data_IF_005241479915
#
_entry.id   IF_005241479915
#
_cell.length_a   1.000
_cell.length_b   1.000
_cell.length_c   1.000
_cell.angle_alpha   90.00
_cell.angle_beta   90.00
_cell.angle_gamma   90.00
#
_symmetry.space_group_name_H-M   'P 1'
#
loop_
_entity.id
_entity.type
_entity.pdbx_description
1 polymer ?
#
# COMPACT_ATOMS: atom_id res chain seq x y z
N UNK A 1 17.25 -12.13 -1.34
CA UNK A 1 18.24 -10.93 -1.93
C UNK A 1 18.90 -10.14 -0.80
N UNK A 2 20.09 -9.43 -0.50
CA UNK A 2 20.77 -8.98 0.29
C UNK A 2 20.65 -7.38 0.03
N UNK A 3 20.07 -6.75 1.15
CA UNK A 3 20.03 -5.16 0.98
C UNK A 3 20.68 -4.93 0.47
N UNK A 4 20.57 -3.50 -0.40
CA UNK A 4 21.16 -2.69 -1.38
C UNK A 4 22.06 -1.24 -0.08
N UNK A 5 22.71 -0.88 -0.51
CA UNK A 5 23.16 0.44 0.82
C UNK A 5 22.30 1.21 0.59
N UNK A 6 21.46 1.42 -0.37
CA UNK A 6 20.61 2.51 -0.21
C UNK A 6 19.00 2.10 0.15
N UNK A 7 18.71 0.73 0.29
CA UNK A 7 17.61 0.31 1.15
C UNK A 7 17.92 0.25 2.31
N UNK A 8 19.02 0.06 2.89
CA UNK A 8 19.68 0.21 4.39
C UNK A 8 19.44 1.33 4.75
N UNK A 9 20.20 2.41 4.43
CA UNK A 9 20.10 4.06 4.36
C UNK A 9 18.56 3.95 4.70
N UNK A 10 17.72 3.64 3.68
CA UNK A 10 16.27 4.18 3.97
C UNK A 10 15.59 3.48 5.37
N UNK A 11 16.15 2.05 5.72
CA UNK A 11 15.60 1.37 6.60
C UNK A 11 16.32 2.23 7.79
N UNK A 12 17.51 2.85 8.12
CA UNK A 12 17.94 3.05 8.79
C UNK A 12 17.24 4.71 9.28
N UNK A 13 17.28 5.42 7.96
CA UNK A 13 16.59 6.68 8.06
C UNK A 13 14.82 6.29 8.92
N UNK A 14 14.05 5.61 8.54
CA UNK A 14 12.54 5.69 9.50
C UNK A 14 12.81 4.80 10.95
N UNK A 15 14.05 4.15 11.19
CA UNK A 15 14.29 4.28 12.49
C UNK A 15 14.93 4.87 13.30
N UNK A 16 15.48 5.39 12.66
CA UNK A 16 16.57 7.50 13.41
C UNK A 16 15.89 8.50 13.45
N UNK A 17 15.09 8.81 12.28
CA UNK A 17 14.47 10.23 12.01
C UNK A 17 12.74 9.99 12.07
N UNK A 18 12.67 9.22 11.89
CA UNK A 18 10.45 8.63 11.83
C UNK A 18 10.71 8.59 13.13
N UNK A 19 11.55 8.05 13.93
CA UNK A 19 11.00 7.47 15.59
C UNK A 19 10.44 6.29 15.22
N UNK A 20 10.30 5.36 14.14
CA UNK A 20 9.07 3.96 13.85
C UNK A 20 9.78 2.97 14.45
N UNK A 21 8.50 2.38 15.53
CA UNK A 21 8.85 1.32 15.83
C UNK A 21 8.94 0.11 15.23
N UNK A 22 9.94 -0.57 15.12
CA UNK A 22 10.78 -1.94 14.36
C UNK A 22 9.57 -2.55 14.02
N UNK A 23 8.39 -3.01 15.07
CA UNK A 23 7.33 -3.98 15.02
C UNK A 23 6.79 -3.16 13.84
N UNK A 24 6.23 -2.18 13.63
CA UNK A 24 5.29 -1.52 12.40
C UNK A 24 5.74 -0.78 11.66
N UNK A 25 7.23 -1.40 11.50
CA UNK A 25 7.86 -1.19 10.14
C UNK A 25 8.12 -2.75 9.53
N UNK A 26 8.25 -3.88 10.45
CA UNK A 26 7.77 -5.07 10.40
C UNK A 26 6.62 -5.24 9.38
N UNK A 27 5.21 -4.79 10.11
CA UNK A 27 4.16 -5.25 9.95
C UNK A 27 4.10 -4.49 8.30
N UNK A 28 4.52 -2.93 7.92
CA UNK A 28 4.47 -2.56 6.69
C UNK A 28 5.09 -3.34 5.37
N UNK A 29 5.94 -3.80 6.19
CA UNK A 29 6.73 -5.05 4.87
C UNK A 29 6.32 -5.85 4.66
N UNK A 30 5.47 -6.74 5.49
CA UNK A 30 4.23 -7.85 5.66
C UNK A 30 3.30 -7.16 4.60
N UNK A 31 2.82 -6.10 4.88
CA UNK A 31 1.86 -5.68 4.12
C UNK A 31 2.34 -5.72 2.95
N UNK A 32 3.16 -5.14 2.47
CA UNK A 32 4.11 -4.34 0.97
C UNK A 32 3.87 -6.25 0.25
N UNK A 33 4.60 -7.49 0.54
CA UNK A 33 4.38 -8.23 0.62
C UNK A 33 3.14 -9.32 -0.12
N UNK A 34 2.39 -8.95 0.65
CA UNK A 34 0.75 -9.34 0.40
C UNK A 34 0.11 -8.68 -0.62
N UNK A 35 0.53 -7.43 -0.68
CA UNK A 35 0.06 -6.46 -1.73
C UNK A 35 0.68 -6.33 -3.09
N UNK A 36 1.64 -7.35 -2.81
CA UNK A 36 2.69 -7.65 -4.30
C UNK A 36 3.49 -6.89 -4.56
N UNK A 37 3.51 -5.71 -3.72
CA UNK A 37 4.36 -4.38 -4.33
C UNK A 37 5.44 -4.24 -3.47
N UNK A 38 7.08 -5.20 -3.34
CA UNK A 38 7.59 -4.98 -2.51
C UNK A 38 9.07 -3.98 -3.05
N UNK A 39 8.94 -2.97 -2.74
CA UNK A 39 9.29 -1.83 -3.41
C UNK A 39 9.52 -0.41 -1.72
N UNK A 40 10.72 -0.13 -1.74
CA UNK A 40 11.31 0.73 -0.17
C UNK A 40 10.22 1.98 -0.70
N UNK A 41 9.65 2.50 -1.79
CA UNK A 41 8.99 3.76 -1.58
C UNK A 41 7.30 3.57 -1.73
N UNK A 42 6.61 1.93 -1.92
CA UNK A 42 5.73 1.75 -1.45
C UNK A 42 5.36 1.60 0.42
N UNK A 43 6.40 1.15 0.38
CA UNK A 43 6.51 0.69 2.31
C UNK A 43 6.48 2.22 2.80
N UNK A 44 7.49 3.18 2.19
CA UNK A 44 7.80 4.37 2.64
C UNK A 44 6.12 5.08 2.72
N UNK A 45 5.12 4.96 1.53
CA UNK A 45 4.13 5.68 1.38
C UNK A 45 3.39 4.71 3.00
N UNK A 46 3.10 3.24 2.92
CA UNK A 46 2.29 2.45 3.87
C UNK A 46 2.49 3.43 5.38
N UNK A 47 4.19 3.46 5.48
CA UNK A 47 4.41 4.15 7.09
C UNK A 47 4.14 5.74 6.95
N UNK A 48 4.45 6.49 6.12
CA UNK A 48 3.93 7.98 6.20
C UNK A 48 2.03 7.74 6.08
N UNK A 49 1.27 7.38 5.88
CA UNK A 49 -0.33 6.98 5.88
C UNK A 49 -0.80 6.28 7.60
N UNK A 50 0.07 5.16 7.56
CA UNK A 50 0.23 4.93 9.09
C UNK A 50 0.38 5.84 9.76
N UNK A 51 1.39 6.73 9.95
CA UNK A 51 1.93 7.78 10.87
C UNK A 51 0.69 8.63 11.21
N UNK A 52 0.17 9.83 9.77
CA UNK A 52 -0.89 10.28 9.64
C UNK A 52 -2.02 9.92 10.40
N UNK A 53 -2.37 8.66 10.17
CA UNK A 53 -3.56 8.14 10.93
C UNK A 53 -3.27 7.37 12.30
N UNK A 54 -2.01 7.85 12.99
CA UNK A 54 -1.87 7.46 14.38
C UNK A 54 -1.74 6.14 14.98
N UNK A 55 -1.17 5.47 13.94
CA UNK A 55 -0.93 4.02 14.25
C UNK A 55 0.00 3.59 14.37
N UNK A 56 0.36 2.93 15.48
CA UNK A 56 1.52 2.82 16.16
C UNK A 56 1.56 1.30 17.17
N UNK A 57 0.63 0.69 16.38
CA UNK A 57 0.35 -0.38 17.28
C UNK A 57 0.14 -2.08 15.95
N UNK A 58 0.80 -2.89 16.25
CA UNK A 58 1.00 -4.05 14.80
C UNK A 58 -1.04 -4.53 14.82
N UNK A 59 -1.91 -4.16 16.12
CA UNK A 59 -3.06 -4.63 15.77
C UNK A 59 -3.89 -3.52 15.07
N UNK A 60 -3.61 -2.31 15.00
CA UNK A 60 -3.92 -1.08 14.60
C UNK A 60 -3.34 -1.29 12.62
N UNK A 61 -2.30 -1.67 12.77
CA UNK A 61 -1.65 -1.86 10.98
C UNK A 61 -2.36 -2.95 10.68
N UNK A 62 -2.66 -4.23 10.93
CA UNK A 62 -3.06 -4.65 10.62
C UNK A 62 -4.91 -4.65 10.11
N UNK A 63 -5.32 -4.29 11.12
CA UNK A 63 -6.53 -3.32 11.16
C UNK A 63 -7.24 -2.81 9.97
N UNK A 64 -5.74 -1.58 9.78
CA UNK A 64 -5.79 -0.98 8.41
C UNK A 64 -5.66 -1.39 6.88
N UNK A 65 -4.87 -2.35 7.42
CA UNK A 65 -4.70 -3.07 6.04
C UNK A 65 -5.95 -4.13 5.42
N UNK A 66 -6.47 -4.36 6.54
CA UNK A 66 -7.94 -5.53 6.33
C UNK A 66 -9.28 -4.09 5.76
N UNK A 67 -9.06 -3.34 6.40
CA UNK A 67 -10.26 -2.02 5.51
C UNK A 67 -10.01 -1.74 4.45
N UNK A 68 -8.35 -1.49 4.27
CA UNK A 68 -8.27 -1.09 2.76
C UNK A 68 -8.03 -2.04 1.74
N UNK A 69 -7.91 -3.40 2.16
CA UNK A 69 -8.06 -4.47 0.73
C UNK A 69 -9.86 -4.58 1.05
N UNK A 70 -10.45 -4.42 1.91
CA UNK A 70 -11.92 -4.33 1.93
C UNK A 70 -12.33 -3.27 0.82
N UNK A 71 -11.92 -1.85 1.01
CA UNK A 71 -12.53 -0.87 0.14
C UNK A 71 -12.04 -1.27 -1.42
N UNK A 72 -10.94 -1.48 -1.49
CA UNK A 72 -10.46 -2.07 -3.32
C UNK A 72 -11.53 -3.08 -3.60
N UNK A 73 -11.54 -3.99 -3.15
CA UNK A 73 -12.66 -4.91 -3.50
C UNK A 73 -13.35 -4.31 -3.59
N UNK A 74 -14.68 -3.19 -3.07
CA UNK A 74 -16.03 -2.97 -3.64
C UNK A 74 -15.72 -1.85 -4.73
N UNK A 75 -14.72 -1.02 -4.29
CA UNK A 75 -14.99 -0.04 -6.05
C UNK A 75 -14.53 -0.91 -7.33
N UNK A 76 -13.81 -2.19 -7.29
CA UNK A 76 -13.71 -2.97 -8.46
C UNK A 76 -15.30 -4.18 -8.58
N UNK A 77 -16.19 -3.89 -7.90
CA UNK A 77 -17.63 -4.35 -8.04
C UNK A 77 -18.28 -3.31 -8.41
N UNK A 78 -18.14 -2.40 -7.84
CA UNK A 78 -19.17 -1.06 -8.77
C UNK A 78 -18.68 -0.40 -9.81
N UNK A 79 -17.63 -0.52 -10.58
CA UNK A 79 -17.52 -0.44 -11.53
C UNK A 79 -17.90 -1.27 -13.27
N UNK A 80 -18.50 -2.99 -12.66
CA UNK A 80 -18.93 -4.15 -13.24
C UNK A 80 -20.11 -3.50 -13.91
N UNK A 81 -21.19 -3.02 -13.00
CA UNK A 81 -22.87 -2.64 -12.90
C UNK A 81 -23.14 -1.60 -13.54
N UNK A 82 -22.34 -0.98 -14.10
CA UNK A 82 -22.61 0.66 -14.38
C UNK A 82 -22.18 0.80 -16.01
N UNK A 83 -21.85 -0.66 -16.76
CA UNK A 83 -21.92 -0.72 -18.35
C UNK A 83 -22.97 -0.74 -19.08
N UNK A 84 -24.02 -0.03 -18.40
CA UNK A 84 -25.51 -0.18 -19.42
C UNK A 84 -24.90 1.39 -20.68
N UNK A 85 -24.91 1.44 -21.39
CA UNK A 85 -24.82 2.39 -22.39
C UNK A 85 -23.77 3.46 -22.73
N UNK A 86 -22.54 3.06 -23.66
CA UNK A 86 -21.65 4.33 -23.89
C UNK A 86 -21.90 3.59 -25.62
N UNK A 87 -22.28 3.85 -26.63
CA UNK A 87 -22.85 3.12 -27.96
C UNK A 87 -20.74 3.31 -28.72
N UNK A 88 -20.43 2.41 -28.51
CA UNK A 88 -18.81 2.10 -29.00
C UNK A 88 -19.00 2.17 -30.98
N UNK A 89 -19.09 3.69 -31.01
CA UNK A 89 -18.28 4.12 -32.19
C UNK A 89 -16.78 3.33 -32.66
N UNK A 90 -17.03 2.76 -33.70
CA UNK A 90 -15.76 1.82 -34.05
C UNK A 90 -15.23 2.31 -34.68
N UNK A 91 -13.97 3.38 -34.55
CA UNK A 91 -13.32 4.32 -35.45
C UNK A 91 -12.55 3.64 -36.32
N UNK A 92 -11.98 2.69 -36.45
CA UNK A 92 -10.95 1.82 -37.21
C UNK A 92 -11.58 0.94 -38.08
N UNK A 93 -12.28 1.32 -38.63
CA UNK A 93 -12.49 1.00 -39.84
C UNK A 93 -12.87 2.26 -41.22
N UNK A 94 -11.06 2.19 -41.78
CA UNK A 94 -11.22 2.99 -42.92
C UNK A 94 -10.46 1.94 -44.24
#
# INVERSE_FOLDING_TARGET
>A
RPLSPLECETLAMWLDQDHQDPSVIKAALREAVISGKLNFRYIDRILFEWKKNGIKTIEQAKDYGNKFRQQRKKTTLVQKSDSKTIPFYNWLEQ
#
